data_IF_900295221280
#
_entry.id   IF_900295221280
#
_cell.length_a   1.000
_cell.length_b   1.000
_cell.length_c   1.000
_cell.angle_alpha   90.00
_cell.angle_beta   90.00
_cell.angle_gamma   90.00
#
_symmetry.space_group_name_H-M   'P 1'
#
loop_
_entity.id
_entity.type
_entity.pdbx_description
1 polymer ?
#
# COMPACT_ATOMS: atom_id res chain seq x y z
N UNK A 1 -25.55 68.63 5.47
CA UNK A 1 -24.33 67.70 5.49
C UNK A 1 -25.35 66.24 5.56
N UNK A 2 -25.49 65.50 4.00
CA UNK A 2 -26.08 64.28 4.17
C UNK A 2 -24.71 63.51 3.76
N UNK A 3 -24.66 62.54 5.14
CA UNK A 3 -24.14 61.36 5.11
C UNK A 3 -24.40 59.93 4.79
N UNK A 4 -23.57 59.51 3.52
CA UNK A 4 -24.02 58.29 2.65
C UNK A 4 -23.20 57.40 3.04
N UNK A 5 -23.95 56.47 4.14
CA UNK A 5 -23.41 55.12 4.29
C UNK A 5 -23.07 53.90 3.25
N UNK A 6 -21.85 53.88 2.60
CA UNK A 6 -22.09 52.97 1.64
C UNK A 6 -21.98 51.47 2.59
N UNK A 7 -22.78 50.48 2.63
CA UNK A 7 -22.64 49.10 3.24
C UNK A 7 -21.55 48.42 2.18
N UNK A 8 -20.53 47.74 2.60
CA UNK A 8 -19.60 46.92 1.80
C UNK A 8 -19.69 45.35 1.96
N UNK A 9 -20.62 44.61 1.35
CA UNK A 9 -21.45 43.36 1.53
C UNK A 9 -19.96 42.41 0.88
N UNK A 10 -19.34 41.81 2.07
CA UNK A 10 -18.13 41.10 1.58
C UNK A 10 -18.96 39.57 1.83
N UNK A 11 -19.19 39.01 0.32
CA UNK A 11 -19.62 37.70 -0.06
C UNK A 11 -18.48 37.24 0.03
N UNK A 12 -18.68 36.31 1.66
CA UNK A 12 -17.95 35.32 1.87
C UNK A 12 -18.02 33.90 1.32
N UNK A 13 -17.52 33.92 -0.19
CA UNK A 13 -17.61 32.12 -0.65
C UNK A 13 -16.97 31.05 0.35
N UNK A 14 -17.63 30.14 1.17
CA UNK A 14 -17.92 29.49 1.92
C UNK A 14 -16.87 28.28 0.64
N UNK A 15 -15.70 27.96 0.86
CA UNK A 15 -15.37 26.80 -0.49
C UNK A 15 -16.07 25.29 0.22
N UNK A 16 -16.62 24.80 -0.30
CA UNK A 16 -17.19 23.78 0.40
C UNK A 16 -15.78 22.68 -0.07
N UNK A 17 -15.76 21.75 1.11
CA UNK A 17 -14.82 20.46 1.09
C UNK A 17 -15.08 19.79 -0.17
N UNK A 18 -14.23 19.48 -1.45
CA UNK A 18 -14.62 18.64 -2.28
C UNK A 18 -14.16 17.20 -1.40
N UNK A 19 -15.12 16.49 -1.35
CA UNK A 19 -14.94 14.97 -0.99
C UNK A 19 -13.99 14.24 -1.81
N UNK A 20 -13.02 13.88 -1.24
CA UNK A 20 -12.25 13.03 -1.59
C UNK A 20 -12.92 12.03 -2.68
N UNK A 21 -12.57 11.62 -3.93
CA UNK A 21 -13.11 10.82 -5.00
C UNK A 21 -12.52 9.54 -4.49
N UNK A 22 -13.87 8.63 -4.36
CA UNK A 22 -14.14 7.34 -3.56
C UNK A 22 -12.71 6.58 -4.21
N UNK A 23 -11.63 6.05 -3.74
CA UNK A 23 -11.01 5.29 -4.47
C UNK A 23 -11.10 4.64 -5.81
N UNK A 24 -11.16 4.41 -6.86
CA UNK A 24 -11.59 3.93 -8.15
C UNK A 24 -11.40 2.23 -7.68
N UNK A 25 -12.00 1.31 -7.61
CA UNK A 25 -11.80 -0.18 -7.42
C UNK A 25 -10.42 -0.13 -8.73
N UNK A 26 -9.58 -1.02 -8.32
CA UNK A 26 -8.48 -1.45 -9.18
C UNK A 26 -9.06 -2.04 -9.91
N UNK A 27 -8.47 -1.96 -11.10
CA UNK A 27 -8.88 -2.60 -12.30
C UNK A 27 -7.98 -4.08 -12.24
N UNK A 28 -9.11 -4.76 -13.19
CA UNK A 28 -9.03 -6.57 -12.97
C UNK A 28 -8.52 -6.80 -13.98
N UNK A 29 -8.15 -8.17 -14.05
CA UNK A 29 -7.22 -8.95 -15.12
C UNK A 29 -8.22 -10.13 -15.58
N UNK A 30 -8.42 -10.15 -16.70
CA UNK A 30 -8.94 -11.65 -17.27
C UNK A 30 -7.65 -12.85 -17.75
N UNK A 31 -7.57 -13.79 -17.57
CA UNK A 31 -7.25 -14.76 -17.56
C UNK A 31 -7.16 -15.65 -18.77
N UNK A 32 -6.29 -16.92 -19.12
CA UNK A 32 -6.57 -17.44 -20.19
C UNK A 32 -8.06 -18.31 -20.47
N UNK A 33 -8.33 -18.86 -19.08
CA UNK A 33 -9.66 -19.17 -18.94
C UNK A 33 -11.17 -18.44 -18.45
N UNK A 34 -10.76 -16.81 -19.00
CA UNK A 34 -12.02 -16.45 -19.17
C UNK A 34 -12.12 -15.81 -17.89
N UNK A 35 -11.61 -15.96 -16.31
CA UNK A 35 -11.80 -15.74 -14.70
C UNK A 35 -11.05 -14.68 -15.08
N UNK A 36 -11.72 -13.51 -14.36
CA UNK A 36 -11.35 -12.38 -13.32
C UNK A 36 -10.50 -12.22 -12.42
N UNK A 37 -9.10 -11.77 -12.63
CA UNK A 37 -7.90 -12.01 -11.23
C UNK A 37 -8.20 -10.51 -10.91
N UNK A 38 -7.95 -10.09 -9.50
CA UNK A 38 -7.84 -8.87 -8.92
C UNK A 38 -6.47 -8.59 -9.03
N UNK A 39 -6.28 -6.91 -9.07
CA UNK A 39 -4.84 -6.51 -9.39
C UNK A 39 -4.16 -6.84 -8.30
N UNK A 40 -2.54 -6.65 -8.25
CA UNK A 40 -1.59 -7.39 -8.31
C UNK A 40 -1.73 -8.66 -7.58
N UNK A 41 -2.37 -9.66 -8.86
CA UNK A 41 -2.48 -11.19 -8.40
C UNK A 41 -1.56 -11.42 -9.45
N UNK A 42 -1.19 -12.65 -9.22
CA UNK A 42 0.17 -13.81 -10.11
C UNK A 42 -0.47 -14.76 -10.05
N UNK A 43 -0.59 -15.55 -11.26
CA UNK A 43 -0.70 -16.97 -11.98
C UNK A 43 0.17 -17.62 -12.99
N UNK A 44 0.20 -18.88 -12.66
CA UNK A 44 0.49 -19.37 -13.88
C UNK A 44 -0.78 -19.94 -15.04
N UNK A 45 0.35 -20.14 -16.41
CA UNK A 45 -0.50 -20.22 -17.15
C UNK A 45 -0.88 -22.16 -17.41
N UNK A 46 -1.76 -22.49 -17.95
CA UNK A 46 -1.95 -24.12 -18.17
C UNK A 46 -0.98 -25.18 -18.53
N UNK A 47 0.28 -24.67 -19.17
CA UNK A 47 1.10 -25.45 -19.57
C UNK A 47 2.46 -25.02 -18.29
N UNK A 48 2.16 -23.79 -17.44
CA UNK A 48 3.26 -23.18 -16.68
C UNK A 48 4.62 -22.68 -17.77
N UNK A 49 4.38 -22.12 -18.75
CA UNK A 49 5.28 -21.65 -20.02
C UNK A 49 5.71 -20.27 -19.30
N UNK A 50 4.62 -19.37 -19.03
CA UNK A 50 4.55 -18.46 -18.61
C UNK A 50 3.80 -18.10 -17.04
N UNK A 51 4.25 -17.40 -16.36
CA UNK A 51 3.56 -16.15 -15.20
C UNK A 51 3.42 -15.43 -15.53
N UNK A 52 1.93 -14.88 -15.10
CA UNK A 52 0.90 -13.68 -15.42
C UNK A 52 1.19 -13.04 -14.54
N UNK A 53 0.73 -11.30 -14.15
CA UNK A 53 0.48 -10.48 -13.27
C UNK A 53 -0.24 -9.91 -13.47
N UNK A 54 -1.60 -9.31 -13.21
CA UNK A 54 -2.31 -8.21 -13.26
C UNK A 54 -1.99 -6.89 -12.80
N UNK A 55 -1.37 -6.13 -13.51
CA UNK A 55 -0.81 -4.68 -12.60
C UNK A 55 -1.87 -3.72 -13.57
N UNK A 56 -3.03 -2.79 -12.79
CA UNK A 56 -3.43 -1.92 -13.42
C UNK A 56 -4.57 -1.81 -14.50
N UNK A 57 -4.63 -3.71 -14.33
CA UNK A 57 -5.78 -4.33 -15.62
C UNK A 57 -5.07 -4.47 -16.78
N UNK A 58 -3.23 -4.15 -16.41
CA UNK A 58 -3.17 -4.80 -17.84
C UNK A 58 -2.27 -6.30 -17.19
N UNK A 59 -2.34 -7.17 -17.90
CA UNK A 59 -1.77 -8.40 -17.92
C UNK A 59 -0.03 -8.67 -18.41
N UNK A 60 0.59 -8.38 -17.50
CA UNK A 60 2.04 -9.02 -17.74
C UNK A 60 2.12 -10.13 -18.02
N UNK A 61 3.18 -10.84 -18.71
CA UNK A 61 3.67 -12.38 -18.83
C UNK A 61 4.92 -11.96 -18.92
N UNK A 62 5.41 -13.30 -18.02
CA UNK A 62 6.96 -12.88 -18.31
C UNK A 62 7.18 -14.96 -18.47
N UNK A 63 7.86 -15.02 -19.25
CA UNK A 63 8.02 -16.77 -19.70
C UNK A 63 9.33 -17.22 -18.35
N UNK A 64 8.29 -18.16 -18.38
CA UNK A 64 8.88 -19.11 -17.23
C UNK A 64 9.21 -20.26 -17.72
N UNK A 65 10.05 -21.70 -17.12
CA UNK A 65 9.77 -22.97 -16.97
C UNK A 65 9.91 -23.53 -15.98
N UNK A 66 9.39 -24.56 -15.43
CA UNK A 66 9.37 -25.43 -14.35
C UNK A 66 10.37 -25.99 -14.41
N UNK A 67 11.66 -25.85 -12.88
CA UNK A 67 12.68 -26.53 -13.16
C UNK A 67 12.52 -27.70 -13.42
N UNK A 68 14.29 -28.70 -13.61
CA UNK A 68 14.23 -29.40 -14.20
C UNK A 68 13.45 -30.14 -12.41
N UNK A 69 12.88 -31.39 -13.09
CA UNK A 69 12.37 -32.30 -11.71
C UNK A 69 11.54 -31.79 -11.14
N UNK A 70 10.48 -31.01 -11.84
CA UNK A 70 9.14 -30.19 -11.81
C UNK A 70 7.79 -30.49 -12.98
N UNK A 71 6.71 -30.61 -12.74
CA UNK A 71 5.95 -31.03 -12.98
C UNK A 71 4.73 -29.64 -13.23
N UNK A 72 4.40 -29.36 -14.26
CA UNK A 72 3.09 -28.41 -13.72
C UNK A 72 1.61 -29.50 -13.77
N UNK A 73 1.14 -28.68 -12.63
CA UNK A 73 0.46 -29.97 -12.14
C UNK A 73 -0.89 -28.41 -11.55
N UNK A 74 -2.34 -28.87 -11.74
CA UNK A 74 -3.46 -28.09 -11.18
C UNK A 74 -3.16 -27.84 -9.72
N UNK A 75 -3.02 -26.70 -9.25
CA UNK A 75 -3.39 -27.03 -7.75
C UNK A 75 -3.95 -27.61 -6.90
N UNK A 76 -3.84 -28.40 -5.64
CA UNK A 76 -4.75 -28.84 -4.66
C UNK A 76 -5.13 -27.69 -3.90
N UNK A 77 -5.11 -26.87 -3.28
CA UNK A 77 -5.11 -26.04 -2.84
C UNK A 77 -6.58 -25.56 -2.79
N UNK A 78 -7.43 -25.38 -2.28
CA UNK A 78 -9.13 -24.98 -2.51
C UNK A 78 -9.12 -23.52 -2.78
N UNK A 79 -8.27 -22.95 -2.22
CA UNK A 79 -8.71 -20.99 -2.61
C UNK A 79 -7.63 -20.86 -3.52
N UNK A 80 -6.78 -22.26 -4.54
CA UNK A 80 -5.70 -21.80 -5.22
C UNK A 80 -6.40 -22.56 -6.67
N UNK A 81 -6.93 -21.65 -7.78
CA UNK A 81 -7.28 -22.79 -8.64
C UNK A 81 -6.25 -22.62 -9.96
N UNK A 82 -5.21 -22.11 -9.89
CA UNK A 82 -4.17 -22.08 -10.93
C UNK A 82 -3.54 -23.31 -10.89
N UNK A 83 -2.29 -23.16 -11.81
CA UNK A 83 -1.36 -24.15 -12.15
C UNK A 83 -0.27 -23.98 -11.37
N UNK A 84 0.57 -25.11 -10.89
CA UNK A 84 2.14 -24.47 -10.51
C UNK A 84 3.05 -25.70 -11.26
N UNK A 85 4.47 -25.18 -10.23
CA UNK A 85 5.26 -26.17 -10.79
C UNK A 85 5.34 -27.15 -9.83
N UNK A 86 5.01 -28.10 -9.60
CA UNK A 86 5.38 -29.26 -8.15
C UNK A 86 6.45 -29.99 -8.82
N UNK A 87 7.38 -30.26 -7.52
CA UNK A 87 8.20 -31.59 -7.64
C UNK A 87 7.75 -32.55 -7.78
N UNK A 88 8.65 -33.85 -8.81
CA UNK A 88 8.60 -35.07 -8.74
C UNK A 88 8.64 -35.59 -7.26
N UNK A 89 7.86 -36.88 -7.33
CA UNK A 89 8.16 -38.00 -6.15
C UNK A 89 9.61 -38.00 -5.88
N UNK A 90 9.85 -37.61 -4.57
CA UNK A 90 11.50 -37.63 -4.12
C UNK A 90 12.15 -36.22 -4.07
N UNK A 91 11.62 -35.58 -4.82
CA UNK A 91 12.51 -34.00 -4.81
C UNK A 91 11.31 -32.84 -4.04
N UNK A 92 12.25 -32.05 -3.48
CA UNK A 92 11.39 -30.76 -2.94
C UNK A 92 12.26 -29.15 -3.61
N UNK A 93 11.00 -28.41 -3.39
CA UNK A 93 11.14 -26.88 -3.94
C UNK A 93 12.22 -26.48 -3.07
N UNK A 94 13.51 -26.02 -3.20
CA UNK A 94 13.92 -24.93 -2.34
C UNK A 94 14.21 -23.49 -2.61
N UNK A 95 14.12 -22.84 -1.66
CA UNK A 95 14.24 -21.37 -1.64
C UNK A 95 12.97 -20.73 -2.86
N UNK A 96 13.53 -19.58 -2.92
CA UNK A 96 12.77 -18.74 -3.63
C UNK A 96 13.31 -18.73 -5.27
N UNK A 97 14.48 -19.59 -5.50
CA UNK A 97 15.03 -19.80 -6.61
C UNK A 97 14.03 -20.76 -7.60
N UNK A 98 13.51 -21.32 -6.99
CA UNK A 98 12.11 -22.67 -7.58
C UNK A 98 12.96 -23.90 -8.41
N UNK A 99 14.16 -24.11 -7.64
CA UNK A 99 14.80 -25.55 -7.71
C UNK A 99 14.37 -26.39 -6.64
N UNK A 100 14.44 -27.89 -7.70
CA UNK A 100 13.95 -29.01 -7.36
C UNK A 100 15.23 -30.35 -6.87
N UNK A 101 15.30 -29.99 -5.61
CA UNK A 101 16.30 -30.86 -5.39
C UNK A 101 15.98 -32.18 -4.28
N UNK A 102 16.74 -33.58 -4.96
CA UNK A 102 16.71 -34.70 -4.20
C UNK A 102 17.25 -34.59 -2.87
N UNK A 103 16.84 -35.42 -1.59
CA UNK A 103 16.57 -34.56 -0.48
C UNK A 103 15.36 -35.66 0.53
N UNK A 104 15.37 -35.40 2.12
CA UNK A 104 14.25 -35.82 2.95
C UNK A 104 13.83 -34.24 2.10
N UNK A 105 12.21 -34.16 2.79
CA UNK A 105 11.48 -33.08 3.30
C UNK A 105 12.21 -32.29 4.23
N UNK A 106 12.05 -31.43 4.09
CA UNK A 106 12.18 -30.39 4.88
C UNK A 106 11.52 -30.83 6.07
N UNK A 107 11.89 -32.02 7.52
CA UNK A 107 11.75 -32.35 8.56
C UNK A 107 10.50 -31.43 8.38
N UNK A 108 8.79 -32.03 8.56
CA UNK A 108 8.10 -30.84 8.95
C UNK A 108 8.49 -29.30 9.57
N UNK A 109 8.67 -28.03 8.30
CA UNK A 109 9.32 -26.86 8.62
C UNK A 109 9.09 -26.66 9.77
N UNK A 110 10.35 -25.93 10.76
CA UNK A 110 10.27 -25.92 12.04
C UNK A 110 8.31 -25.03 12.70
N UNK A 111 7.86 -25.80 12.99
CA UNK A 111 6.77 -25.06 13.44
C UNK A 111 6.24 -23.98 13.37
N UNK A 112 6.09 -23.33 12.11
CA UNK A 112 6.22 -22.10 12.04
C UNK A 112 5.62 -21.50 12.86
N UNK A 113 6.59 -20.83 13.73
CA UNK A 113 5.77 -20.19 14.89
C UNK A 113 5.07 -19.34 14.95
N UNK A 114 3.96 -20.31 15.42
CA UNK A 114 2.26 -20.06 15.24
C UNK A 114 2.03 -18.24 15.03
N UNK A 115 1.58 -18.25 14.23
CA UNK A 115 1.55 -17.29 13.84
C UNK A 115 1.08 -16.30 14.95
N UNK A 116 1.93 -15.39 15.31
CA UNK A 116 1.24 -14.95 16.96
C UNK A 116 0.02 -14.24 16.38
N UNK A 117 -0.84 -14.68 17.74
CA UNK A 117 -2.67 -14.72 17.62
C UNK A 117 -2.11 -12.96 17.87
N UNK A 118 -2.96 -12.33 16.11
CA UNK A 118 -2.64 -10.89 16.33
C UNK A 118 -3.11 -10.56 17.55
N UNK A 119 -2.25 -9.66 18.45
CA UNK A 119 -2.28 -9.16 19.32
C UNK A 119 -3.27 -7.78 18.81
N UNK A 120 -4.05 -7.36 19.74
CA UNK A 120 -4.82 -5.83 19.31
C UNK A 120 -3.94 -5.05 19.01
N UNK A 121 -3.86 -4.08 18.04
CA UNK A 121 -3.46 -3.38 17.75
C UNK A 121 -3.11 -1.83 18.44
N UNK A 122 -2.11 -2.38 19.29
CA UNK A 122 -1.99 -1.03 20.51
C UNK A 122 -2.07 0.03 19.37
N UNK A 123 -3.06 1.14 20.62
CA UNK A 123 -3.33 2.22 19.85
C UNK A 123 -2.31 3.44 20.82
N UNK A 124 -2.31 4.57 19.96
CA UNK A 124 -1.90 5.62 20.47
C UNK A 124 -3.27 6.43 21.12
N UNK A 125 -3.50 7.34 22.10
CA UNK A 125 -4.49 8.39 21.84
C UNK A 125 -3.48 9.85 22.20
N UNK A 126 -3.90 10.55 21.36
CA UNK A 126 -3.35 11.88 21.37
C UNK A 126 -3.99 13.48 22.33
N UNK A 127 -3.87 14.04 22.73
CA UNK A 127 -4.05 15.18 23.87
C UNK A 127 -5.94 15.39 23.37
N UNK A 128 -6.45 15.05 22.16
CA UNK A 128 -7.34 15.06 21.80
C UNK A 128 -8.26 13.90 21.73
N UNK A 129 -7.92 12.92 22.42
CA UNK A 129 -8.75 12.05 22.31
C UNK A 129 -8.80 10.72 20.98
N UNK A 130 -8.15 11.30 19.72
CA UNK A 130 -8.20 10.63 18.27
C UNK A 130 -6.61 9.33 18.49
N UNK A 131 -7.65 8.33 17.81
CA UNK A 131 -6.91 7.15 18.17
C UNK A 131 -5.71 6.60 16.62
N UNK A 132 -4.78 6.39 16.50
CA UNK A 132 -3.61 6.35 16.34
C UNK A 132 -2.92 4.63 16.05
N UNK A 133 -3.10 4.15 15.05
CA UNK A 133 -2.70 2.99 15.04
C UNK A 133 -0.89 2.54 15.11
N UNK A 134 -0.51 1.41 15.74
CA UNK A 134 1.15 1.70 15.78
C UNK A 134 1.64 1.16 14.26
N UNK A 135 3.44 2.01 14.56
CA UNK A 135 3.72 2.49 13.54
C UNK A 135 2.98 3.78 12.22
N UNK A 136 2.10 4.14 12.86
CA UNK A 136 1.35 5.56 11.84
C UNK A 136 1.85 6.92 11.83
N UNK A 137 2.35 7.33 10.79
CA UNK A 137 2.87 8.97 10.97
C UNK A 137 2.08 9.69 10.71
N UNK A 138 1.98 10.92 11.75
CA UNK A 138 1.08 11.90 11.10
C UNK A 138 2.03 13.53 11.38
N UNK A 139 1.63 14.58 11.49
CA UNK A 139 2.19 15.95 11.47
C UNK A 139 0.64 17.00 12.69
N UNK A 140 1.66 17.28 13.32
CA UNK A 140 0.67 18.02 14.46
C UNK A 140 -0.27 19.16 13.70
N UNK A 141 -0.96 19.33 14.53
CA UNK A 141 -1.74 21.35 14.12
C UNK A 141 -0.84 22.13 13.58
N UNK A 142 -0.37 22.56 12.45
CA UNK A 142 0.01 23.78 12.45
C UNK A 142 1.36 23.12 12.06
N UNK A 143 1.89 21.51 11.11
CA UNK A 143 3.52 21.02 10.52
C UNK A 143 4.07 21.15 11.88
N UNK A 144 4.32 21.53 13.24
CA UNK A 144 5.57 21.91 13.80
C UNK A 144 6.02 20.82 14.67
N UNK A 145 5.10 19.37 14.34
CA UNK A 145 5.88 18.47 15.23
C UNK A 145 5.66 17.48 14.23
N UNK A 146 6.36 16.13 13.97
CA UNK A 146 6.14 14.85 13.15
C UNK A 146 5.95 14.00 14.34
N UNK A 147 4.91 13.11 14.87
CA UNK A 147 4.38 12.22 14.97
C UNK A 147 4.25 10.90 14.60
N UNK A 148 4.76 9.81 15.32
CA UNK A 148 4.60 8.42 15.44
C UNK A 148 3.95 7.65 16.90
N UNK A 149 3.17 6.64 15.96
CA UNK A 149 2.92 5.89 17.38
C UNK A 149 3.44 4.82 17.41
N UNK A 150 4.15 4.50 18.20
CA UNK A 150 4.94 3.36 18.82
C UNK A 150 4.80 2.65 20.32
N UNK A 151 4.20 1.41 19.77
CA UNK A 151 3.74 0.41 21.08
C UNK A 151 3.42 1.44 22.04
N UNK A 152 2.22 2.18 21.65
CA UNK A 152 0.71 3.34 22.06
C UNK A 152 1.18 4.02 22.81
N UNK A 153 2.38 4.39 22.84
CA UNK A 153 3.22 6.01 23.05
C UNK A 153 3.67 6.62 21.63
N UNK A 154 3.20 8.27 21.88
CA UNK A 154 3.39 8.70 20.85
C UNK A 154 4.68 9.53 20.82
N UNK A 155 5.88 9.43 19.88
CA UNK A 155 6.83 10.04 19.73
C UNK A 155 6.64 11.06 19.15
N UNK A 156 7.08 12.36 19.02
CA UNK A 156 7.09 13.94 18.57
C UNK A 156 8.58 14.18 18.39
N UNK A 157 8.84 14.46 16.73
CA UNK A 157 10.12 15.20 17.03
C UNK A 157 9.66 17.00 16.10
N UNK A 158 10.22 17.77 16.35
CA UNK A 158 10.09 18.94 15.97
C UNK A 158 10.39 18.99 14.22
N UNK A 159 9.05 19.54 13.55
CA UNK A 159 9.31 19.46 12.15
C UNK A 159 8.71 21.08 11.71
N UNK A 160 9.05 21.32 10.61
CA UNK A 160 9.08 22.28 9.70
C UNK A 160 8.58 21.73 8.15
N UNK A 161 7.58 23.01 7.86
CA UNK A 161 7.41 22.43 6.21
C UNK A 161 9.02 23.37 5.72
N UNK A 162 9.22 22.44 4.40
CA UNK A 162 10.13 23.11 3.71
C UNK A 162 10.45 24.37 3.13
N UNK A 163 11.18 24.89 2.61
CA UNK A 163 11.22 26.19 1.95
C UNK A 163 10.25 26.04 1.15
N UNK A 164 9.27 27.31 0.79
CA UNK A 164 8.29 27.62 -0.22
C UNK A 164 7.25 26.40 -0.13
N UNK A 165 7.09 25.53 1.34
CA UNK A 165 6.20 24.58 1.37
C UNK A 165 5.07 25.71 2.76
N UNK A 166 3.74 25.13 2.64
CA UNK A 166 2.89 25.56 3.43
C UNK A 166 2.10 24.68 4.21
N UNK A 167 1.78 24.40 5.40
CA UNK A 167 1.15 23.71 5.85
C UNK A 167 -0.89 24.01 5.57
N UNK A 168 -0.88 22.50 5.13
CA UNK A 168 -2.45 22.69 4.64
C UNK A 168 -2.86 20.94 4.85
N UNK A 169 -4.46 20.61 5.34
CA UNK A 169 -4.34 19.72 5.62
C UNK A 169 -6.56 20.31 6.42
N UNK A 170 -7.08 19.19 6.82
CA UNK A 170 -8.20 18.77 8.01
C UNK A 170 -7.81 18.58 8.80
N UNK A 171 -7.81 18.23 9.73
CA UNK A 171 -7.86 18.33 11.25
C UNK A 171 -6.67 17.47 11.37
N UNK A 172 -6.59 16.14 11.45
CA UNK A 172 -5.23 15.28 12.08
C UNK A 172 -5.00 14.74 10.45
N UNK A 173 -5.19 15.50 8.93
CA UNK A 173 -4.56 15.14 8.01
C UNK A 173 -3.71 16.16 7.71
N UNK A 174 -2.72 17.13 8.62
CA UNK A 174 -2.14 17.87 7.97
C UNK A 174 -0.86 17.44 7.12
N UNK A 175 -0.80 18.54 6.30
CA UNK A 175 0.69 18.12 5.34
C UNK A 175 1.36 19.45 5.11
N UNK A 176 2.76 18.90 4.71
CA UNK A 176 3.41 19.82 3.97
C UNK A 176 3.19 20.15 2.40
N UNK A 177 2.62 21.40 1.68
CA UNK A 177 2.19 21.14 0.60
C UNK A 177 2.86 22.60 -0.03
N UNK A 178 3.68 22.09 -1.46
CA UNK A 178 4.31 23.34 -1.75
C UNK A 178 3.82 24.00 -2.30
N UNK A 179 3.66 25.76 -2.53
CA UNK A 179 3.21 26.66 -2.84
C UNK A 179 2.71 26.56 -4.28
N UNK A 180 1.95 27.52 -4.37
CA UNK A 180 1.86 28.01 -5.81
C UNK A 180 3.29 28.23 -6.85
N UNK A 181 3.10 27.75 -8.16
CA UNK A 181 4.24 27.85 -9.05
C UNK A 181 5.49 26.67 -8.65
N UNK A 182 5.86 26.00 -6.96
CA UNK A 182 6.26 25.13 -7.05
C UNK A 182 6.65 23.95 -6.86
N UNK A 183 7.18 22.63 -7.20
CA UNK A 183 7.34 21.08 -7.00
C UNK A 183 7.86 20.51 -6.12
N UNK A 184 6.93 19.32 -5.97
CA UNK A 184 7.52 18.52 -4.36
C UNK A 184 8.77 17.51 -5.46
N UNK A 185 10.15 17.95 -5.03
CA UNK A 185 11.01 16.84 -5.11
C UNK A 185 11.25 15.87 -4.00
N UNK A 186 10.97 14.91 -4.08
CA UNK A 186 11.22 13.51 -3.33
C UNK A 186 10.39 13.67 -1.71
N UNK A 187 9.41 14.22 -2.11
CA UNK A 187 8.03 14.61 -1.00
C UNK A 187 9.01 15.31 0.09
N UNK A 188 10.23 15.78 -0.08
CA UNK A 188 10.95 16.32 1.34
C UNK A 188 11.10 17.99 0.73
N UNK A 189 11.32 18.57 -0.73
CA UNK A 189 11.62 19.68 -1.03
C UNK A 189 10.73 20.26 -1.89
N UNK A 190 10.42 21.61 -2.17
CA UNK A 190 9.73 22.70 -2.54
C UNK A 190 10.12 23.38 -3.54
N UNK A 191 10.48 22.86 -4.99
CA UNK A 191 11.50 23.72 -5.88
C UNK A 191 10.68 24.63 -6.50
N UNK A 192 10.94 25.68 -7.00
CA UNK A 192 10.23 26.97 -7.60
C UNK A 192 10.23 25.95 -9.53
N UNK A 193 9.52 26.53 -9.95
CA UNK A 193 9.37 25.79 -11.53
C UNK A 193 10.30 26.54 -12.68
#
# INVERSE_FOLDING_TARGET
MSVFFTVVLFLVLVSGCQAFPSREPNPTCTDEFGKTRPAAYSWFDKDCTSKNVCLGGFRYRQPIRCPEKATCQKSTRPDYFDYECVCEKGFYMIGNDRECRAGQAPTAAPAVPEKPKPTPPTLCIDEKGALYVNGRKWMSNNCTKNNVCIDGKILSEPAQCPKNGKCQGEAEWQKCKCEENCYSLDGIWCVKK
#
